data_IF_835922542075
#
_entry.id   IF_835922542075
#
_cell.length_a   1.000
_cell.length_b   1.000
_cell.length_c   1.000
_cell.angle_alpha   90.00
_cell.angle_beta   90.00
_cell.angle_gamma   90.00
#
_symmetry.space_group_name_H-M   'P 1'
#
loop_
_entity.id
_entity.type
_entity.pdbx_description
1 polymer ?
#
# COMPACT_ATOMS: atom_id res chain seq x y z
N UNK A 1 0.87 -7.64 -18.80
CA UNK A 1 1.70 -6.51 -17.46
C UNK A 1 2.26 -7.34 -16.99
N UNK A 2 3.90 -6.80 -16.49
CA UNK A 2 4.10 -7.40 -14.87
C UNK A 2 4.21 -6.78 -13.90
N UNK A 3 3.25 -7.84 -13.34
CA UNK A 3 2.99 -7.25 -11.99
C UNK A 3 4.55 -7.07 -10.91
N UNK A 4 4.43 -5.75 -10.30
CA UNK A 4 5.94 -5.98 -9.66
C UNK A 4 5.67 -5.22 -8.17
N UNK A 5 5.90 -7.11 -7.67
CA UNK A 5 5.80 -6.26 -5.77
C UNK A 5 6.91 -6.14 -5.00
N UNK A 6 7.96 -6.04 -6.31
CA UNK A 6 9.34 -5.71 -5.71
C UNK A 6 10.01 -4.73 -6.58
N UNK A 7 10.28 -3.28 -6.24
CA UNK A 7 10.90 -2.14 -6.73
C UNK A 7 12.37 -1.84 -6.10
N UNK A 8 13.22 -1.98 -6.74
CA UNK A 8 14.47 -1.23 -6.46
C UNK A 8 14.44 0.26 -6.69
N UNK A 9 14.63 0.91 -5.87
CA UNK A 9 15.00 2.35 -5.97
C UNK A 9 16.09 2.90 -5.62
N UNK A 10 16.29 4.25 -5.78
CA UNK A 10 17.98 5.09 -5.62
C UNK A 10 17.01 6.36 -5.47
N UNK A 11 17.24 6.60 -3.73
CA UNK A 11 16.69 8.01 -3.53
C UNK A 11 17.99 8.44 -2.76
N UNK A 12 18.03 9.98 -2.92
CA UNK A 12 19.04 11.04 -2.85
C UNK A 12 18.47 11.82 -2.74
N UNK A 13 18.78 12.46 -1.16
CA UNK A 13 18.62 13.59 -0.85
C UNK A 13 19.52 15.04 -0.85
N UNK A 14 18.74 15.99 -1.00
CA UNK A 14 19.54 17.08 -1.08
C UNK A 14 20.55 17.58 -0.15
N UNK A 15 21.95 17.97 -0.85
CA UNK A 15 23.25 18.33 -0.13
C UNK A 15 22.43 19.98 0.66
N UNK A 16 22.71 20.24 1.85
CA UNK A 16 22.76 21.64 2.39
C UNK A 16 23.33 22.60 1.59
N UNK A 17 23.13 23.84 2.04
CA UNK A 17 24.08 24.95 1.22
C UNK A 17 25.14 25.11 1.67
N UNK A 18 26.42 25.66 1.15
CA UNK A 18 27.50 26.10 1.86
C UNK A 18 26.92 27.51 2.86
N UNK A 19 27.87 27.76 3.80
CA UNK A 19 27.95 29.00 4.02
C UNK A 19 29.03 30.06 3.38
N UNK A 20 29.16 31.09 3.95
CA UNK A 20 29.89 32.03 3.48
C UNK A 20 30.88 33.10 4.01
N UNK A 21 31.98 33.24 3.80
CA UNK A 21 32.50 34.33 4.78
C UNK A 21 32.03 35.80 3.61
N UNK A 22 31.76 36.51 4.33
CA UNK A 22 31.63 37.69 3.76
C UNK A 22 31.73 39.36 5.05
N UNK A 23 31.93 39.91 4.83
CA UNK A 23 32.23 40.96 5.27
C UNK A 23 31.19 42.15 5.30
N UNK A 24 31.01 43.25 5.79
CA UNK A 24 29.93 44.41 5.95
C UNK A 24 30.82 45.66 4.70
N UNK A 25 30.47 46.13 3.85
CA UNK A 25 31.22 47.64 3.24
C UNK A 25 30.40 48.41 3.06
N UNK A 26 31.01 49.49 3.79
CA UNK A 26 30.25 51.34 3.59
C UNK A 26 31.50 52.14 3.51
N UNK A 27 31.24 52.91 2.67
CA UNK A 27 31.75 54.16 2.37
C UNK A 27 32.33 54.88 3.72
N UNK A 28 31.53 54.66 4.65
CA UNK A 28 32.52 55.36 5.91
C UNK A 28 32.80 54.40 7.15
N UNK A 29 32.66 53.49 6.39
CA UNK A 29 33.48 51.80 8.01
C UNK A 29 34.37 51.23 7.22
N UNK A 30 36.03 51.72 8.13
CA UNK A 30 36.52 50.96 7.14
C UNK A 30 36.93 49.04 7.62
N UNK A 31 36.43 48.94 8.81
CA UNK A 31 36.27 47.86 9.04
C UNK A 31 34.61 47.07 9.47
N UNK A 32 33.88 46.76 8.87
CA UNK A 32 32.28 45.94 8.86
C UNK A 32 33.06 45.10 9.22
N UNK A 33 32.26 44.90 10.70
CA UNK A 33 31.70 43.40 10.73
C UNK A 33 31.47 42.45 9.89
N UNK A 34 31.46 40.87 10.49
CA UNK A 34 30.73 40.16 9.51
C UNK A 34 29.52 40.09 9.05
N UNK A 35 29.34 39.19 7.87
CA UNK A 35 27.82 39.64 7.16
C UNK A 35 27.76 38.20 6.02
N UNK A 36 28.32 37.18 6.33
CA UNK A 36 28.08 36.04 5.84
C UNK A 36 26.92 35.02 6.53
N UNK A 37 26.02 35.08 4.95
CA UNK A 37 25.01 34.06 5.62
C UNK A 37 25.25 32.28 5.72
N UNK A 38 23.96 31.96 6.73
CA UNK A 38 23.95 30.92 6.54
C UNK A 38 23.86 29.96 5.12
N UNK A 39 24.49 28.55 5.16
CA UNK A 39 23.32 27.76 3.74
C UNK A 39 22.01 27.02 3.93
N UNK A 40 21.11 27.17 3.29
CA UNK A 40 20.13 26.34 3.40
C UNK A 40 20.01 24.83 3.48
N UNK A 41 19.42 24.10 4.25
CA UNK A 41 19.07 22.95 4.39
C UNK A 41 18.53 22.10 2.68
N UNK A 42 19.03 20.93 2.90
CA UNK A 42 18.93 20.65 1.29
C UNK A 42 17.57 19.58 1.46
N UNK A 43 16.59 19.12 0.78
CA UNK A 43 15.16 18.55 0.77
C UNK A 43 15.75 17.11 1.17
N UNK A 44 14.67 16.54 1.87
CA UNK A 44 14.42 15.25 2.23
C UNK A 44 13.63 14.46 1.45
N UNK A 45 13.59 13.04 0.99
CA UNK A 45 12.91 11.91 0.60
C UNK A 45 12.11 11.91 1.72
N UNK A 46 11.04 11.73 0.96
CA UNK A 46 9.46 11.10 2.33
C UNK A 46 9.16 9.75 1.06
N UNK A 47 8.61 9.11 1.85
CA UNK A 47 7.14 8.20 0.81
C UNK A 47 5.78 8.67 1.73
N UNK A 48 4.81 8.40 1.01
CA UNK A 48 3.99 8.83 1.28
C UNK A 48 3.16 7.69 1.07
N UNK A 49 2.22 6.90 1.82
CA UNK A 49 0.83 6.23 1.74
C UNK A 49 -0.13 6.74 1.21
N UNK A 50 -0.58 5.95 -0.25
CA UNK A 50 -1.68 6.30 -0.84
C UNK A 50 -2.60 5.48 -1.38
N UNK A 51 -3.84 5.55 -0.76
CA UNK A 51 -4.96 4.27 -0.85
C UNK A 51 -5.14 3.92 -2.33
N UNK A 52 -4.89 4.96 -3.49
CA UNK A 52 -5.54 4.66 -5.02
C UNK A 52 -4.36 3.87 -5.55
N UNK A 53 -3.10 4.19 -5.48
CA UNK A 53 -2.19 3.13 -5.58
C UNK A 53 -1.72 1.70 -5.01
N UNK A 54 -2.46 1.19 -5.98
CA UNK A 54 -2.09 -0.50 -6.07
C UNK A 54 -0.91 -1.25 -6.72
N UNK A 55 -0.31 -0.78 -7.12
CA UNK A 55 1.14 -1.66 -7.47
C UNK A 55 1.89 -0.93 -7.57
N UNK A 56 3.17 -1.34 -7.28
CA UNK A 56 5.08 -0.50 -7.70
C UNK A 56 5.60 -0.60 -9.32
N UNK A 57 4.55 -0.46 -10.12
CA UNK A 57 4.94 -0.51 -11.45
C UNK A 57 5.42 0.85 -11.98
N UNK A 58 5.34 2.09 -11.28
CA UNK A 58 5.83 3.46 -11.83
C UNK A 58 7.45 3.25 -11.50
N UNK A 59 7.54 2.84 -10.45
CA UNK A 59 9.23 2.53 -9.75
C UNK A 59 10.07 1.84 -11.06
N UNK A 60 9.51 0.90 -11.90
CA UNK A 60 9.63 0.69 -12.99
C UNK A 60 10.49 1.01 -13.86
N UNK A 61 10.02 2.38 -14.00
CA UNK A 61 10.34 3.31 -15.01
C UNK A 61 11.36 4.56 -14.02
N UNK A 62 10.97 4.91 -13.71
CA UNK A 62 11.44 5.91 -12.87
C UNK A 62 12.34 5.13 -11.33
N UNK A 63 13.64 4.86 -12.03
CA UNK A 63 14.50 4.50 -10.49
C UNK A 63 15.75 5.59 -9.90
N UNK A 64 15.29 6.70 -10.03
CA UNK A 64 16.30 7.62 -9.23
C UNK A 64 15.52 8.54 -8.76
N UNK A 65 15.48 9.16 -7.47
CA UNK A 65 14.50 9.88 -7.11
C UNK A 65 15.59 11.10 -6.52
N UNK A 66 15.47 12.38 -6.70
CA UNK A 66 16.03 13.50 -5.81
C UNK A 66 16.14 14.54 -5.56
N UNK A 67 16.06 15.31 -4.13
CA UNK A 67 15.38 16.50 -3.84
C UNK A 67 16.02 17.44 -3.84
N UNK A 68 15.98 18.57 -4.05
CA UNK A 68 16.16 19.78 -4.39
C UNK A 68 17.10 20.13 -3.32
N UNK A 69 18.74 20.45 -3.47
CA UNK A 69 19.67 21.10 -2.94
C UNK A 69 19.17 22.47 -1.88
N UNK A 70 19.86 22.35 -0.85
CA UNK A 70 19.78 24.02 -0.20
C UNK A 70 20.77 24.90 -1.15
N UNK A 71 20.38 26.46 -0.93
CA UNK A 71 20.84 27.39 -1.83
C UNK A 71 22.10 28.35 -0.41
N UNK A 72 23.02 28.42 -1.28
CA UNK A 72 24.33 28.89 -1.25
C UNK A 72 23.88 30.17 -0.03
N UNK A 73 24.53 29.67 0.98
CA UNK A 73 24.55 31.55 1.87
C UNK A 73 24.51 32.64 0.92
N UNK A 74 24.47 34.37 1.16
CA UNK A 74 24.49 35.32 0.21
C UNK A 74 24.76 36.50 1.55
N UNK A 75 25.64 37.60 0.87
CA UNK A 75 25.80 38.60 1.30
C UNK A 75 25.13 39.30 2.34
N UNK A 76 25.30 40.41 3.11
CA UNK A 76 24.56 40.86 4.22
C UNK A 76 23.48 40.14 4.91
N UNK A 77 23.99 39.32 5.33
CA UNK A 77 23.55 37.95 6.07
C UNK A 77 22.24 36.89 5.46
N UNK A 78 22.36 37.44 4.22
CA UNK A 78 21.51 36.16 3.90
C UNK A 78 21.11 35.07 3.59
N UNK A 79 20.38 34.51 4.08
CA UNK A 79 20.45 32.47 4.65
C UNK A 79 20.20 32.31 3.30
N UNK A 80 20.63 31.04 2.79
CA UNK A 80 20.14 30.20 1.54
C UNK A 80 18.93 29.74 1.61
N UNK A 81 17.93 30.01 0.86
CA UNK A 81 16.72 29.10 0.74
C UNK A 81 16.96 27.41 0.65
N UNK A 82 15.90 26.74 1.96
CA UNK A 82 15.59 25.24 1.98
C UNK A 82 15.61 24.92 0.59
N UNK A 83 16.28 23.63 0.67
CA UNK A 83 15.42 23.11 -0.57
C UNK A 83 14.44 22.05 -0.24
N UNK A 84 13.63 22.02 -1.68
CA UNK A 84 12.05 21.08 -1.96
C UNK A 84 12.34 19.70 -1.43
N UNK A 85 11.65 19.21 -0.40
CA UNK A 85 11.16 17.95 -0.37
C UNK A 85 11.06 17.22 -1.34
N UNK A 86 11.36 15.94 -1.38
CA UNK A 86 10.64 14.82 -2.84
C UNK A 86 10.15 14.11 -1.88
N UNK A 87 8.29 14.14 -2.88
CA UNK A 87 7.40 13.29 -1.84
C UNK A 87 7.24 11.87 -2.83
N UNK A 88 7.07 10.70 -2.75
CA UNK A 88 7.13 9.77 -3.03
C UNK A 88 6.04 9.08 -3.23
N UNK A 89 4.61 8.73 -3.75
CA UNK A 89 3.83 7.92 -3.83
C UNK A 89 3.82 6.55 -3.54
N UNK A 90 3.53 5.96 -2.76
CA UNK A 90 4.08 4.24 -2.52
C UNK A 90 2.37 3.97 -2.24
N UNK A 91 1.83 2.46 -2.91
CA UNK A 91 0.53 2.10 -1.93
C UNK A 91 0.61 1.88 -0.72
N UNK A 92 -0.82 1.59 -0.07
CA UNK A 92 -0.23 1.23 1.60
C UNK A 92 -0.27 -0.23 1.52
N UNK A 93 0.33 -0.88 2.89
CA UNK A 93 0.92 -2.01 2.82
C UNK A 93 2.41 -2.14 2.33
N UNK A 94 3.04 -0.83 1.38
CA UNK A 94 4.70 -0.88 1.22
C UNK A 94 5.54 -0.97 2.02
N UNK A 95 6.51 -2.13 2.42
CA UNK A 95 7.57 -2.16 3.59
C UNK A 95 8.99 -1.91 2.70
N UNK A 96 9.73 -1.40 3.25
CA UNK A 96 10.63 -0.31 3.11
C UNK A 96 11.69 -0.98 3.46
N UNK A 97 12.82 -1.77 2.50
CA UNK A 97 13.70 -2.38 2.97
C UNK A 97 15.22 -1.38 2.81
N UNK A 98 16.37 -1.04 3.02
CA UNK A 98 17.52 -0.87 2.80
C UNK A 98 17.97 -2.03 1.94
N UNK A 99 18.59 -1.81 0.42
CA UNK A 99 18.63 -2.28 0.02
C UNK A 99 20.33 -3.42 -0.20
N UNK A 100 20.93 -1.78 0.41
CA UNK A 100 22.51 -2.43 0.55
C UNK A 100 22.68 -3.31 1.87
N UNK A 101 21.81 -2.84 3.02
CA UNK A 101 21.74 -3.70 4.67
C UNK A 101 20.71 -4.55 4.77
N UNK A 102 19.99 -4.81 3.76
CA UNK A 102 18.58 -5.61 4.50
C UNK A 102 17.99 -5.37 5.66
N UNK A 103 18.40 -4.13 6.14
CA UNK A 103 17.37 -3.52 7.24
C UNK A 103 15.92 -2.99 6.93
N UNK A 104 15.04 -3.18 7.49
CA UNK A 104 13.33 -2.46 7.62
C UNK A 104 13.64 -1.01 8.15
N UNK A 105 13.26 -0.15 7.31
CA UNK A 105 13.62 1.23 7.57
C UNK A 105 11.74 1.52 7.93
N UNK A 106 10.75 0.55 7.68
CA UNK A 106 9.18 1.13 7.92
C UNK A 106 8.37 0.34 7.08
N UNK A 107 7.49 0.43 7.73
CA UNK A 107 6.05 -0.18 7.13
C UNK A 107 5.33 0.76 6.91
N UNK A 108 4.84 0.86 5.91
CA UNK A 108 3.67 2.14 5.48
C UNK A 108 1.97 1.28 5.39
N UNK A 109 1.51 1.56 6.61
CA UNK A 109 -0.09 0.64 6.88
C UNK A 109 -1.07 1.10 6.20
N UNK A 110 -0.27 2.98 7.21
CA UNK A 110 -1.50 3.76 7.13
C UNK A 110 -2.05 4.81 5.78
N UNK A 111 -3.08 4.68 5.44
CA UNK A 111 -3.36 5.63 4.12
C UNK A 111 -2.50 7.25 4.88
N UNK A 112 -2.09 8.17 3.95
CA UNK A 112 -1.12 9.15 3.96
C UNK A 112 -0.04 9.13 5.07
N UNK A 113 0.24 7.97 5.67
CA UNK A 113 1.36 7.71 6.46
C UNK A 113 2.82 8.57 5.25
N UNK A 114 3.50 9.14 6.72
CA UNK A 114 4.96 9.27 5.88
C UNK A 114 5.72 8.65 6.65
N UNK A 115 6.74 8.36 5.89
CA UNK A 115 7.99 8.02 6.39
C UNK A 115 9.33 8.64 5.72
N UNK A 116 10.49 9.17 6.10
CA UNK A 116 10.93 9.93 5.51
C UNK A 116 12.66 9.01 5.50
N UNK A 117 13.01 8.41 4.49
CA UNK A 117 13.96 7.60 3.91
C UNK A 117 15.05 8.21 3.87
N UNK A 118 15.07 9.19 3.25
CA UNK A 118 16.40 9.71 3.31
C UNK A 118 16.29 11.43 3.64
N UNK A 119 17.31 11.78 4.59
CA UNK A 119 17.36 12.71 5.19
C UNK A 119 18.31 13.55 4.47
N UNK A 120 17.82 15.41 4.44
CA UNK A 120 18.52 16.33 3.45
C UNK A 120 19.76 16.71 4.31
N UNK A 121 20.85 16.94 3.46
CA UNK A 121 22.01 17.85 4.45
C UNK A 121 21.74 18.77 5.18
N UNK A 122 22.05 19.36 6.18
CA UNK A 122 22.42 20.37 7.10
C UNK A 122 23.22 21.78 6.77
N UNK A 123 22.55 22.41 6.42
CA UNK A 123 23.40 24.02 5.90
C UNK A 123 24.16 24.33 6.80
N UNK A 124 25.08 24.85 5.57
CA UNK A 124 26.44 25.19 6.42
C UNK A 124 26.51 26.49 7.14
N UNK A 125 27.36 27.33 7.84
CA UNK A 125 27.51 27.90 8.95
C UNK A 125 28.34 29.08 8.29
N UNK A 126 27.82 30.23 7.93
CA UNK A 126 28.32 31.58 7.25
C UNK A 126 29.22 31.85 8.56
N UNK A 127 30.51 32.96 8.46
CA UNK A 127 31.03 33.38 9.18
C UNK A 127 30.95 34.05 10.61
N UNK A 128 29.14 35.08 9.94
CA UNK A 128 28.49 35.40 11.38
C UNK A 128 27.96 34.38 12.31
N UNK A 129 27.94 33.32 12.46
CA UNK A 129 27.99 32.59 13.21
C UNK A 129 28.81 32.11 14.28
N UNK A 130 30.41 32.67 13.59
CA UNK A 130 31.39 32.46 14.60
C UNK A 130 32.10 33.41 15.14
N UNK A 131 31.41 34.48 15.11
CA UNK A 131 30.91 35.90 15.92
C UNK A 131 31.08 35.47 17.62
N UNK A 132 32.41 35.91 18.44
CA UNK A 132 32.43 35.96 19.80
C UNK A 132 33.48 36.81 20.26
N UNK A 133 33.37 37.36 21.48
CA UNK A 133 33.80 38.42 22.21
C UNK A 133 35.10 38.00 21.64
N UNK A 134 36.27 36.91 21.73
CA UNK A 134 37.11 36.99 21.40
C UNK A 134 37.65 36.89 20.16
N UNK A 135 36.58 36.40 19.03
CA UNK A 135 36.94 36.87 17.89
C UNK A 135 35.30 37.71 17.20
N UNK A 136 35.97 38.70 16.54
CA UNK A 136 35.15 39.93 16.29
C UNK A 136 34.77 39.71 14.40
N UNK A 137 36.08 38.78 13.82
CA UNK A 137 36.03 39.47 12.50
C UNK A 137 36.50 37.77 11.86
N UNK A 138 35.48 36.70 12.12
CA UNK A 138 35.48 35.43 11.68
C UNK A 138 36.00 34.97 10.37
N UNK A 139 36.81 34.64 9.82
CA UNK A 139 37.15 34.20 8.40
C UNK A 139 37.12 33.25 7.80
N UNK A 140 36.48 32.29 8.43
CA UNK A 140 35.88 31.21 8.26
C UNK A 140 34.80 30.81 8.05
N UNK A 141 33.96 29.63 7.03
CA UNK A 141 32.23 29.26 7.33
C UNK A 141 32.56 28.03 6.97
N UNK A 142 31.44 27.08 7.40
CA UNK A 142 31.16 25.77 7.68
C UNK A 142 30.88 25.52 6.22
N UNK A 143 30.72 24.34 5.25
CA UNK A 143 30.52 24.14 4.33
C UNK A 143 28.80 23.14 4.47
N UNK A 144 27.92 22.90 3.50
CA UNK A 144 26.94 22.03 4.18
C UNK A 144 27.41 20.94 3.92
N UNK A 145 26.64 19.92 4.39
CA UNK A 145 26.86 18.72 5.19
C UNK A 145 26.16 18.25 3.52
N UNK A 146 26.17 16.92 2.88
CA UNK A 146 26.25 15.92 1.82
C UNK A 146 24.36 15.40 2.71
N UNK A 147 23.39 15.43 2.14
CA UNK A 147 22.39 14.36 1.80
C UNK A 147 22.22 13.03 1.99
N UNK A 148 21.76 12.67 2.81
CA UNK A 148 22.06 11.16 3.08
C UNK A 148 21.41 10.49 1.33
N UNK A 149 22.05 9.40 0.59
CA UNK A 149 21.95 8.63 -0.29
C UNK A 149 21.30 6.95 0.16
N UNK A 150 20.33 6.41 -0.64
CA UNK A 150 20.20 5.28 0.29
C UNK A 150 19.61 4.43 -1.53
N UNK A 151 19.74 3.26 -1.36
CA UNK A 151 19.34 2.20 -2.13
C UNK A 151 18.06 1.46 -1.44
N UNK A 152 16.79 1.65 -1.99
CA UNK A 152 15.82 1.33 -1.19
C UNK A 152 15.02 0.12 -1.67
N UNK A 153 14.70 -1.41 -1.37
CA UNK A 153 14.01 -2.16 -2.00
C UNK A 153 12.63 -2.05 -1.23
N UNK A 154 11.58 -1.65 -1.93
CA UNK A 154 10.52 -1.62 -2.12
C UNK A 154 9.72 -3.02 -2.09
N UNK A 155 8.96 -3.34 -1.18
CA UNK A 155 8.10 -4.73 -0.99
C UNK A 155 6.96 -4.43 -0.90
N UNK A 156 5.67 -4.50 -1.90
CA UNK A 156 4.38 -4.67 -1.34
C UNK A 156 4.46 -6.17 -0.29
N UNK A 157 3.45 -5.59 0.58
CA UNK A 157 2.76 -6.73 0.62
C UNK A 157 1.63 -7.10 0.90
N UNK A 158 1.66 -8.07 -0.88
CA UNK A 158 0.19 -7.66 -1.42
C UNK A 158 -0.97 -8.14 -0.04
N UNK A 159 -2.32 -7.55 0.04
CA UNK A 159 -3.56 -7.62 0.36
C UNK A 159 -4.70 -7.78 -0.35
N UNK A 160 -5.29 -9.19 -0.57
CA UNK A 160 -6.06 -9.54 -1.42
C UNK A 160 -7.41 -8.67 -1.48
N UNK A 161 -7.93 -7.26 -2.01
CA UNK A 161 -9.42 -6.53 -1.69
C UNK A 161 -10.12 -8.01 -1.46
N UNK A 162 -10.34 -9.18 -2.25
CA UNK A 162 -11.59 -10.12 -2.51
C UNK A 162 -10.84 -11.57 -1.79
N UNK A 163 -11.46 -12.02 -1.59
CA UNK A 163 -10.82 -13.29 -0.79
C UNK A 163 -12.42 -14.18 -1.35
N UNK A 164 -11.75 -15.55 -2.38
CA UNK A 164 -12.53 -16.30 -2.95
C UNK A 164 -12.52 -17.47 -2.37
N UNK A 165 -13.77 -17.77 -1.89
CA UNK A 165 -13.61 -19.05 -0.71
C UNK A 165 -14.97 -19.95 -1.53
N UNK A 166 -14.69 -21.46 -0.69
CA UNK A 166 -15.66 -22.34 -1.98
C UNK A 166 -15.30 -23.54 -1.57
N UNK A 167 -15.63 -24.06 -2.02
CA UNK A 167 -15.24 -25.94 -1.73
C UNK A 167 -14.07 -26.48 -3.09
N UNK A 168 -13.65 -27.34 -2.57
CA UNK A 168 -12.50 -27.64 -3.93
C UNK A 168 -13.43 -28.22 -5.03
N UNK A 169 -13.17 -27.53 -6.57
CA UNK A 169 -14.16 -28.12 -7.76
C UNK A 169 -15.26 -27.10 -7.50
N UNK A 170 -15.59 -25.86 -6.90
CA UNK A 170 -16.37 -24.67 -7.58
C UNK A 170 -15.74 -24.06 -8.43
N UNK A 171 -14.61 -24.23 -9.13
CA UNK A 171 -14.16 -23.34 -10.04
C UNK A 171 -13.80 -22.10 -9.57
N UNK A 172 -12.75 -22.12 -8.50
CA UNK A 172 -12.34 -21.02 -7.82
C UNK A 172 -10.75 -20.73 -8.80
N UNK A 173 -10.41 -21.90 -9.27
CA UNK A 173 -9.12 -21.16 -9.92
C UNK A 173 -9.64 -20.53 -11.53
N UNK A 174 -10.55 -21.23 -11.97
CA UNK A 174 -11.15 -21.20 -12.77
C UNK A 174 -11.42 -19.84 -13.42
N UNK A 175 -12.26 -19.11 -12.33
CA UNK A 175 -12.99 -17.82 -12.06
C UNK A 175 -11.88 -16.65 -12.42
N UNK A 176 -10.48 -16.90 -11.66
CA UNK A 176 -9.65 -16.04 -11.55
C UNK A 176 -8.91 -15.85 -13.00
N UNK A 177 -8.69 -17.36 -13.30
CA UNK A 177 -8.40 -17.05 -14.72
C UNK A 177 -9.44 -16.85 -15.73
N UNK A 178 -10.64 -16.55 -15.86
CA UNK A 178 -11.51 -15.94 -16.48
C UNK A 178 -11.52 -14.50 -16.58
N UNK A 179 -11.26 -14.04 -14.85
CA UNK A 179 -11.76 -12.54 -14.66
C UNK A 179 -10.15 -11.69 -14.90
N UNK A 180 -8.98 -12.69 -14.66
CA UNK A 180 -7.88 -11.78 -14.72
C UNK A 180 -7.33 -11.59 -15.69
N UNK A 181 -6.86 -9.80 -16.22
CA UNK A 181 -6.34 -9.15 -17.10
C UNK A 181 -5.13 -9.70 -17.69
N UNK A 182 -4.65 -10.36 -16.96
CA UNK A 182 -3.01 -11.05 -16.72
C UNK A 182 -2.94 -12.90 -16.55
N UNK A 183 -1.85 -13.78 -16.62
CA UNK A 183 -2.02 -15.17 -16.23
C UNK A 183 -1.72 -14.89 -14.52
N UNK A 184 -2.87 -15.72 -13.73
CA UNK A 184 -2.92 -16.05 -12.28
C UNK A 184 -1.32 -16.09 -12.08
N UNK A 185 -0.90 -15.40 -11.14
CA UNK A 185 0.72 -15.26 -10.49
C UNK A 185 0.54 -16.17 -9.51
N UNK A 186 1.21 -17.58 -9.69
CA UNK A 186 1.18 -18.37 -8.70
C UNK A 186 2.52 -17.61 -7.52
N UNK A 187 1.94 -17.42 -6.47
CA UNK A 187 2.64 -16.74 -5.74
C UNK A 187 3.28 -17.57 -4.20
N UNK A 188 5.00 -17.99 -4.66
CA UNK A 188 5.18 -18.63 -3.45
C UNK A 188 5.65 -17.85 -1.97
N UNK A 189 5.00 -17.49 -1.53
CA UNK A 189 5.50 -16.79 -0.34
C UNK A 189 6.14 -17.67 1.15
N UNK A 190 7.93 -17.13 1.49
CA UNK A 190 7.71 -17.58 2.68
C UNK A 190 7.08 -18.64 4.16
N UNK A 191 6.41 -17.92 3.98
CA UNK A 191 4.96 -18.77 5.05
C UNK A 191 4.18 -19.48 4.61
N UNK A 192 4.02 -19.95 3.29
CA UNK A 192 3.19 -20.54 2.93
C UNK A 192 3.05 -21.47 2.23
N UNK A 193 2.71 -23.03 2.78
CA UNK A 193 2.41 -24.69 2.48
C UNK A 193 1.69 -24.73 1.11
N UNK A 194 0.90 -24.00 1.25
CA UNK A 194 -0.37 -23.73 -0.22
C UNK A 194 0.21 -23.01 -0.84
N UNK A 195 0.51 -22.87 -1.90
CA UNK A 195 0.71 -21.58 -3.05
C UNK A 195 -0.80 -20.77 -3.22
N UNK A 196 -1.21 -19.76 -2.61
CA UNK A 196 -2.78 -18.60 -3.37
C UNK A 196 -2.02 -19.18 -4.69
N UNK A 197 -3.62 -18.89 -5.48
CA UNK A 197 -3.77 -18.35 -6.52
C UNK A 197 -4.16 -16.95 -7.17
N UNK A 198 -3.56 -16.42 -7.46
CA UNK A 198 -3.78 -14.68 -7.29
C UNK A 198 -3.95 -14.00 -8.72
N UNK A 199 -4.88 -13.22 -8.79
CA UNK A 199 -5.30 -12.86 -10.27
C UNK A 199 -6.10 -11.15 -9.93
N UNK A 200 -5.73 -10.26 -10.81
CA UNK A 200 -5.39 -8.93 -11.24
C UNK A 200 -6.62 -8.89 -11.70
N UNK A 201 -7.65 -8.11 -11.37
CA UNK A 201 -8.81 -7.92 -12.75
C UNK A 201 -8.92 -6.48 -12.77
N UNK A 202 -8.77 -6.09 -13.73
CA UNK A 202 -8.81 -4.68 -14.15
C UNK A 202 -10.51 -4.13 -13.85
N UNK A 203 -10.45 -2.63 -13.17
CA UNK A 203 -11.43 -1.81 -13.26
C UNK A 203 -11.77 -0.80 -14.48
N UNK A 204 -12.64 -0.89 -14.75
CA UNK A 204 -13.43 -0.06 -16.13
C UNK A 204 -12.37 1.72 -15.64
N UNK A 205 -12.45 2.00 -14.45
CA UNK A 205 -11.95 2.88 -14.08
C UNK A 205 -10.15 3.01 -14.27
N UNK A 206 -9.41 2.19 -14.56
CA UNK A 206 -7.95 2.14 -14.63
C UNK A 206 -7.23 1.48 -13.45
N UNK A 207 -8.05 1.45 -12.55
CA UNK A 207 -7.31 0.67 -11.30
C UNK A 207 -7.50 -0.63 -11.01
N UNK A 208 -6.81 -1.82 -10.57
CA UNK A 208 -6.21 -2.93 -10.87
C UNK A 208 -6.48 -3.74 -9.36
N UNK A 209 -7.93 -4.32 -9.31
CA UNK A 209 -8.15 -5.05 -7.87
C UNK A 209 -7.74 -6.85 -8.03
N UNK A 210 -7.04 -6.76 -6.56
CA UNK A 210 -6.43 -8.06 -6.28
C UNK A 210 -7.53 -8.91 -5.80
N UNK A 211 -7.85 -10.10 -6.66
CA UNK A 211 -8.71 -11.36 -6.02
C UNK A 211 -7.75 -12.34 -5.61
N UNK A 212 -7.84 -13.07 -4.07
CA UNK A 212 -6.99 -14.16 -4.45
C UNK A 212 -7.83 -15.09 -3.95
N UNK A 213 -7.33 -16.52 -4.36
CA UNK A 213 -7.71 -17.51 -3.83
C UNK A 213 -7.46 -17.90 -2.53
N UNK A 214 -8.58 -18.28 -1.63
CA UNK A 214 -8.35 -18.43 -0.05
C UNK A 214 -7.94 -20.46 -0.13
N UNK A 215 -6.95 -20.58 -0.37
CA UNK A 215 -6.61 -22.21 -0.04
C UNK A 215 -6.76 -22.55 1.30
N UNK A 216 -7.64 -23.77 1.50
CA UNK A 216 -7.39 -24.23 3.07
C UNK A 216 -8.32 -23.41 4.28
N UNK A 217 -9.85 -23.40 3.82
CA UNK A 217 -10.77 -23.75 4.86
C UNK A 217 -10.84 -25.49 4.64
N UNK A 218 -10.66 -26.16 3.95
CA UNK A 218 -11.48 -27.54 3.40
C UNK A 218 -9.84 -28.52 4.74
N UNK A 219 -10.98 -29.13 5.87
CA UNK A 219 -10.72 -30.50 6.32
C UNK A 219 -9.22 -30.08 7.29
N UNK A 220 -8.95 -29.83 8.26
CA UNK A 220 -7.75 -29.36 9.03
C UNK A 220 -7.45 -28.25 9.47
N UNK A 221 -7.57 -27.01 9.50
CA UNK A 221 -7.54 -25.90 9.73
C UNK A 221 -7.87 -25.43 11.38
N UNK A 222 -8.64 -26.15 12.06
CA UNK A 222 -8.94 -26.52 13.31
C UNK A 222 -7.73 -27.05 14.22
N UNK A 223 -7.20 -27.90 13.46
CA UNK A 223 -5.77 -29.30 13.83
C UNK A 223 -4.74 -28.29 14.22
N UNK A 224 -4.75 -27.17 13.87
CA UNK A 224 -3.12 -26.55 14.07
C UNK A 224 -2.00 -27.20 12.68
N UNK A 225 -2.82 -27.45 11.95
CA UNK A 225 -1.45 -28.25 11.49
C UNK A 225 -1.28 -27.58 10.34
N UNK A 226 -0.32 -26.35 10.18
CA UNK A 226 0.12 -26.38 8.78
C UNK A 226 -0.32 -25.07 7.66
N UNK A 227 -1.21 -24.04 8.37
CA UNK A 227 -1.36 -22.69 7.97
C UNK A 227 -0.80 -21.76 9.21
N UNK A 228 0.35 -21.39 8.87
CA UNK A 228 1.14 -20.61 9.58
C UNK A 228 0.30 -19.39 10.04
N UNK A 229 0.40 -18.69 11.81
CA UNK A 229 -0.70 -18.04 12.09
C UNK A 229 -0.24 -16.21 11.17
N UNK A 230 0.93 -16.56 10.45
CA UNK A 230 0.51 -15.53 9.77
C UNK A 230 -0.10 -15.29 8.19
N UNK A 231 -0.24 -16.69 7.70
CA UNK A 231 -0.91 -16.22 6.62
C UNK A 231 -2.80 -16.21 7.00
N UNK A 232 -3.01 -16.75 7.68
CA UNK A 232 -4.39 -16.15 8.37
C UNK A 232 -4.26 -14.58 8.14
N UNK A 233 -3.51 -13.97 8.89
CA UNK A 233 -3.34 -12.52 9.34
C UNK A 233 -3.04 -11.89 8.01
N UNK A 234 -2.52 -12.43 6.65
CA UNK A 234 -3.10 -11.91 5.58
C UNK A 234 -4.65 -12.14 5.33
N UNK A 235 -5.13 -13.03 5.19
CA UNK A 235 -6.73 -13.21 4.81
C UNK A 235 -7.26 -12.30 5.68
N UNK A 236 -7.06 -11.93 6.66
CA UNK A 236 -7.86 -10.80 8.07
C UNK A 236 -7.60 -9.69 7.58
N UNK A 237 -6.71 -9.17 5.84
CA UNK A 237 -6.84 -7.83 5.53
C UNK A 237 -8.07 -7.85 4.37
N UNK A 238 -9.14 -9.53 3.73
CA UNK A 238 -9.77 -9.39 2.62
C UNK A 238 -10.79 -8.28 3.10
N UNK A 239 -11.68 -7.59 2.12
CA UNK A 239 -12.31 -6.94 2.61
C UNK A 239 -13.71 -7.24 2.07
N UNK A 240 -13.86 -8.43 1.12
CA UNK A 240 -14.86 -8.57 0.61
C UNK A 240 -14.99 -10.09 0.01
N UNK A 241 -15.72 -11.20 0.73
CA UNK A 241 -15.91 -12.74 0.32
C UNK A 241 -16.40 -13.14 -0.78
N UNK A 242 -16.28 -13.43 -1.63
CA UNK A 242 -16.93 -14.20 -2.41
C UNK A 242 -17.24 -15.66 -2.31
N UNK A 243 -18.10 -15.90 -2.31
CA UNK A 243 -18.79 -17.32 -1.70
C UNK A 243 -19.09 -18.07 -3.26
N UNK A 244 -18.38 -18.94 -3.75
CA UNK A 244 -18.19 -19.50 -4.66
C UNK A 244 -19.24 -20.90 -4.27
N UNK A 245 -20.40 -21.26 -5.15
CA UNK A 245 -21.11 -22.64 -4.88
C UNK A 245 -21.41 -23.19 -6.26
N UNK A 246 -20.67 -24.78 -5.95
CA UNK A 246 -21.49 -25.53 -7.49
C UNK A 246 -22.65 -25.73 -6.97
N UNK A 247 -23.45 -25.15 -8.69
CA UNK A 247 -24.56 -26.03 -9.19
C UNK A 247 -24.90 -27.13 -9.07
N UNK A 248 -23.84 -27.57 -10.03
CA UNK A 248 -23.66 -29.20 -10.72
C UNK A 248 -23.57 -30.37 -9.35
N UNK A 249 -23.19 -30.14 -8.25
CA UNK A 249 -22.70 -30.56 -6.82
C UNK A 249 -24.11 -31.12 -6.29
N UNK A 250 -24.15 -32.07 -5.85
CA UNK A 250 -25.07 -32.83 -5.30
C UNK A 250 -26.13 -32.41 -4.48
N UNK A 251 -25.61 -31.31 -3.72
CA UNK A 251 -26.42 -30.13 -2.61
C UNK A 251 -25.72 -29.07 -2.27
N UNK A 252 -25.77 -28.32 -3.69
CA UNK A 252 -25.69 -26.79 -3.39
C UNK A 252 -25.65 -26.22 -1.88
N UNK A 253 -26.61 -26.43 -1.50
CA UNK A 253 -27.67 -25.52 -0.10
C UNK A 253 -26.76 -26.52 0.82
N UNK A 254 -26.18 -27.79 0.80
CA UNK A 254 -25.33 -28.48 2.14
C UNK A 254 -23.94 -27.60 1.69
N UNK A 255 -23.15 -27.87 0.60
CA UNK A 255 -21.87 -26.67 0.54
C UNK A 255 -22.25 -25.75 1.03
N UNK A 256 -23.16 -24.82 1.06
CA UNK A 256 -23.31 -23.19 1.73
C UNK A 256 -23.20 -23.35 3.09
N UNK A 257 -23.95 -24.33 3.82
CA UNK A 257 -23.63 -24.46 5.40
C UNK A 257 -22.66 -25.08 5.74
N UNK A 258 -21.70 -25.86 4.61
CA UNK A 258 -20.46 -26.57 5.24
C UNK A 258 -19.50 -25.60 5.48
N UNK A 259 -19.56 -24.57 3.97
CA UNK A 259 -18.80 -23.34 4.32
C UNK A 259 -18.97 -21.79 5.67
N UNK A 260 -20.42 -22.51 5.79
CA UNK A 260 -20.71 -21.59 6.74
C UNK A 260 -19.80 -21.53 8.10
N UNK A 261 -19.97 -23.21 8.02
CA UNK A 261 -19.72 -23.52 9.24
C UNK A 261 -18.05 -23.68 9.49
N UNK A 262 -17.66 -23.49 8.48
CA UNK A 262 -15.80 -23.56 8.68
C UNK A 262 -15.32 -21.86 8.90
N UNK A 263 -15.95 -21.08 8.28
CA UNK A 263 -15.85 -19.39 8.37
C UNK A 263 -15.81 -19.21 9.89
N UNK A 264 -17.44 -19.89 10.25
CA UNK A 264 -17.64 -19.84 11.80
C UNK A 264 -16.84 -20.67 12.90
N UNK A 265 -16.31 -21.34 13.07
CA UNK A 265 -15.18 -21.90 13.30
C UNK A 265 -14.05 -21.08 13.52
N UNK A 266 -13.63 -20.86 12.14
CA UNK A 266 -12.61 -19.94 12.34
C UNK A 266 -12.29 -19.08 13.27
N UNK A 267 -13.53 -18.31 13.42
CA UNK A 267 -13.53 -17.22 14.50
C UNK A 267 -12.66 -16.08 13.68
N UNK A 268 -12.55 -14.49 14.17
CA UNK A 268 -12.06 -13.16 14.11
C UNK A 268 -12.60 -12.63 12.74
N UNK A 269 -13.70 -11.53 13.09
CA UNK A 269 -14.21 -10.69 11.82
C UNK A 269 -15.04 -11.32 10.44
N UNK A 270 -14.41 -12.19 9.66
CA UNK A 270 -14.58 -13.01 8.94
C UNK A 270 -15.95 -13.27 8.56
N UNK A 271 -17.12 -13.89 9.25
CA UNK A 271 -17.85 -14.17 9.25
C UNK A 271 -18.69 -12.81 8.97
N UNK A 272 -18.41 -11.89 9.96
CA UNK A 272 -19.23 -10.36 9.81
C UNK A 272 -18.40 -9.06 8.40
N UNK A 273 -17.92 -10.20 7.75
CA UNK A 273 -17.42 -9.31 6.23
C UNK A 273 -18.78 -9.40 5.55
N UNK A 274 -19.02 -8.46 3.99
CA UNK A 274 -19.68 -8.45 2.99
C UNK A 274 -19.38 -9.33 2.55
N UNK A 275 -20.09 -10.64 2.43
CA UNK A 275 -20.22 -12.09 1.37
C UNK A 275 -21.26 -11.49 0.31
N UNK A 276 -20.66 -12.05 -0.69
CA UNK A 276 -21.42 -11.77 -2.25
C UNK A 276 -21.29 -13.45 -2.34
N UNK A 277 -22.40 -14.02 -3.18
CA UNK A 277 -22.96 -15.73 -3.27
C UNK A 277 -23.01 -15.35 -4.87
N UNK A 278 -21.82 -16.32 -4.99
CA UNK A 278 -21.84 -16.34 -6.66
C UNK A 278 -22.14 -18.15 -6.95
N UNK A 279 -23.39 -18.45 -7.50
CA UNK A 279 -23.45 -19.99 -7.98
C UNK A 279 -22.93 -20.28 -9.52
N UNK A 280 -21.75 -21.35 -9.52
CA UNK A 280 -20.70 -21.10 -10.42
C UNK A 280 -21.59 -22.43 -11.57
N UNK A 281 -21.35 -22.32 -12.91
CA UNK A 281 -21.42 -23.47 -13.74
C UNK A 281 -23.21 -23.88 -13.96
N UNK A 282 -23.44 -22.31 -14.19
CA UNK A 282 -25.26 -22.38 -14.66
C UNK A 282 -25.16 -23.13 -15.72
N UNK A 283 -23.66 -23.40 -16.86
CA UNK A 283 -24.02 -23.90 -18.24
C UNK A 283 -24.22 -25.03 -18.21
N UNK A 284 -24.41 -25.70 -17.19
CA UNK A 284 -25.01 -26.82 -17.40
C UNK A 284 -26.03 -27.64 -16.33
N UNK A 285 -26.89 -26.62 -16.13
CA UNK A 285 -28.19 -26.81 -15.48
C UNK A 285 -29.48 -26.16 -16.07
N UNK A 286 -30.53 -26.70 -16.27
CA UNK A 286 -31.42 -26.05 -16.54
C UNK A 286 -31.47 -24.64 -15.91
N UNK A 287 -32.40 -23.69 -16.68
CA UNK A 287 -32.88 -22.27 -16.04
C UNK A 287 -33.92 -22.07 -14.55
N UNK A 288 -34.45 -23.28 -14.66
CA UNK A 288 -35.73 -23.44 -13.72
C UNK A 288 -35.23 -24.23 -12.45
N UNK A 289 -33.94 -24.71 -12.01
CA UNK A 289 -33.06 -25.12 -11.25
C UNK A 289 -32.44 -23.70 -10.57
N UNK A 290 -31.43 -23.32 -11.42
CA UNK A 290 -31.30 -22.28 -11.31
C UNK A 290 -32.18 -21.06 -10.53
N UNK A 291 -33.21 -20.91 -10.89
CA UNK A 291 -34.14 -19.98 -10.15
C UNK A 291 -34.54 -20.53 -8.84
N UNK A 292 -34.47 -21.73 -8.27
CA UNK A 292 -35.18 -22.23 -7.62
C UNK A 292 -33.97 -22.53 -6.36
N UNK A 293 -32.51 -22.76 -6.97
CA UNK A 293 -31.30 -22.53 -5.37
C UNK A 293 -31.36 -21.23 -5.62
N UNK A 294 -31.31 -20.35 -6.41
CA UNK A 294 -30.95 -18.83 -5.80
C UNK A 294 -31.93 -18.16 -5.64
N UNK A 295 -33.26 -18.39 -5.40
CA UNK A 295 -34.48 -17.57 -4.58
C UNK A 295 -34.55 -18.68 -3.26
N UNK A 296 -34.14 -19.77 -2.83
CA UNK A 296 -34.18 -19.93 -1.64
C UNK A 296 -32.68 -19.80 -0.90
N UNK A 297 -31.86 -19.40 -1.72
CA UNK A 297 -30.55 -18.85 -0.75
C UNK A 297 -30.70 -17.39 -0.70
N UNK A 298 -31.43 -16.83 -1.60
CA UNK A 298 -31.61 -15.28 -1.60
C UNK A 298 -32.61 -15.18 -0.26
N UNK A 299 -33.73 -16.20 0.32
CA UNK A 299 -34.48 -16.15 1.15
C UNK A 299 -33.58 -16.15 2.06
N UNK A 300 -32.42 -17.45 2.44
CA UNK A 300 -31.82 -17.67 3.49
C UNK A 300 -30.70 -16.96 3.90
N UNK A 301 -30.56 -15.63 3.26
CA UNK A 301 -29.18 -15.37 3.41
C UNK A 301 -29.42 -13.59 2.90
N UNK A 302 -30.45 -13.25 2.88
CA UNK A 302 -30.87 -11.69 2.29
C UNK A 302 -29.73 -11.50 1.33
N UNK A 303 -28.70 -11.99 0.59
CA UNK A 303 -27.69 -11.76 0.33
C UNK A 303 -27.90 -11.64 -1.01
N UNK A 304 -27.22 -11.01 -1.89
CA UNK A 304 -27.81 -10.95 -3.73
C UNK A 304 -26.68 -11.96 -4.43
N UNK A 305 -27.72 -12.72 -4.83
CA UNK A 305 -27.02 -14.28 -5.37
C UNK A 305 -26.69 -14.08 -6.73
N UNK A 306 -25.32 -14.38 -7.23
CA UNK A 306 -25.42 -14.05 -8.65
C UNK A 306 -25.08 -15.66 -9.33
N UNK A 307 -25.60 -15.33 -10.81
CA UNK A 307 -25.79 -16.98 -11.42
C UNK A 307 -24.46 -16.65 -12.32
N UNK A 308 -23.58 -16.90 -12.36
CA UNK A 308 -22.70 -17.03 -13.73
C UNK A 308 -21.76 -18.27 -13.97
N UNK A 309 -21.49 -18.30 -14.82
CA UNK A 309 -19.99 -19.26 -15.77
C UNK A 309 -19.03 -18.78 -15.94
N UNK A 310 -18.27 -19.57 -15.09
CA UNK A 310 -16.31 -18.86 -15.23
C UNK A 310 -15.83 -19.53 -16.65
N UNK A 311 -16.56 -20.66 -16.70
CA UNK A 311 -15.83 -20.88 -18.31
C UNK A 311 -16.38 -20.35 -19.29
N UNK A 312 -18.32 -19.90 -19.52
CA UNK A 312 -18.58 -19.75 -20.45
C UNK A 312 -18.61 -17.91 -20.71
N UNK A 313 -18.02 -17.21 -19.48
CA UNK A 313 -17.96 -15.79 -19.02
C UNK A 313 -19.45 -15.23 -19.12
N UNK A 314 -20.63 -16.12 -18.97
CA UNK A 314 -21.83 -15.33 -18.58
C UNK A 314 -21.79 -14.67 -17.39
N UNK A 315 -22.40 -13.76 -16.99
CA UNK A 315 -22.68 -13.12 -15.42
C UNK A 315 -21.92 -12.38 -15.02
N UNK A 316 -20.37 -12.40 -15.28
CA UNK A 316 -19.19 -12.26 -14.79
C UNK A 316 -18.94 -10.49 -14.52
N UNK A 317 -19.44 -9.85 -16.02
CA UNK A 317 -19.64 -8.48 -15.34
C UNK A 317 -20.65 -7.83 -14.87
N UNK A 318 -21.65 -8.47 -14.57
CA UNK A 318 -22.59 -8.05 -13.25
C UNK A 318 -22.07 -8.34 -11.98
N UNK A 319 -21.21 -9.05 -11.80
CA UNK A 319 -20.63 -9.65 -10.18
C UNK A 319 -19.72 -8.67 -10.25
N UNK A 320 -18.53 -8.71 -11.15
CA UNK A 320 -17.22 -7.55 -10.77
C UNK A 320 -18.26 -5.86 -10.42
N UNK A 321 -19.03 -6.18 -11.28
CA UNK A 321 -19.92 -4.23 -11.09
C UNK A 321 -20.55 -4.02 -10.06
N UNK A 322 -21.17 -5.20 -9.11
CA UNK A 322 -21.52 -5.23 -7.41
C UNK A 322 -20.25 -5.43 -6.55
N UNK A 323 -19.17 -6.40 -6.95
CA UNK A 323 -17.95 -6.03 -6.09
C UNK A 323 -17.48 -4.94 -6.09
N UNK A 324 -16.84 -3.97 -7.43
CA UNK A 324 -16.70 -3.21 -6.97
C UNK A 324 -17.39 -1.93 -6.50
N UNK A 325 -18.46 -1.78 -6.46
CA UNK A 325 -19.72 -0.78 -6.03
C UNK A 325 -19.72 -1.20 -4.15
N UNK A 326 -19.61 -2.30 -3.97
CA UNK A 326 -19.09 -2.79 -2.44
C UNK A 326 -18.16 -2.09 -1.84
N UNK A 327 -17.01 -3.04 -2.64
CA UNK A 327 -15.79 -1.97 -2.21
C UNK A 327 -15.67 -0.97 -1.89
N UNK A 328 -16.39 0.39 -2.91
CA UNK A 328 -15.86 1.42 -3.14
C UNK A 328 -16.93 2.04 -1.79
N UNK A 329 -18.40 1.13 -1.29
CA UNK A 329 -19.33 1.53 -0.26
C UNK A 329 -18.16 1.08 1.05
N UNK A 330 -17.11 0.18 1.11
CA UNK A 330 -16.34 -0.19 2.04
C UNK A 330 -15.17 0.76 2.52
N UNK A 331 -14.60 1.32 1.29
CA UNK A 331 -13.53 2.44 1.33
C UNK A 331 -14.18 4.16 2.07
N UNK A 332 -15.78 4.19 1.72
CA UNK A 332 -15.98 5.40 2.41
C UNK A 332 -16.91 4.97 4.03
N UNK A 333 -17.05 3.96 3.95
CA UNK A 333 -17.61 3.40 5.44
C UNK A 333 -15.87 3.14 6.25
N UNK A 334 -15.30 2.84 5.83
CA UNK A 334 -13.73 3.09 6.99
C UNK A 334 -12.95 4.39 7.02
N UNK A 335 -13.45 5.38 6.21
CA UNK A 335 -13.18 6.90 6.19
C UNK A 335 -14.12 7.33 6.79
N UNK A 336 -15.25 7.29 7.69
CA UNK A 336 -16.00 7.20 8.43
C UNK A 336 -15.56 7.27 9.82
N UNK A 337 -15.62 5.65 9.61
CA UNK A 337 -14.86 5.05 11.31
C UNK A 337 -13.80 5.68 11.66
N UNK A 338 -12.92 5.96 10.63
CA UNK A 338 -11.34 6.56 11.39
C UNK A 338 -11.90 8.37 11.87
N UNK A 339 -13.00 8.87 11.60
CA UNK A 339 -12.97 10.41 12.00
C UNK A 339 -13.30 10.66 13.20
N UNK A 340 -13.82 9.72 14.19
CA UNK A 340 -14.59 9.21 15.43
C UNK A 340 -13.51 8.89 16.39
N UNK A 341 -12.12 8.07 15.89
CA UNK A 341 -10.71 7.90 16.79
C UNK A 341 -9.92 8.73 16.91
N UNK A 342 -10.00 10.14 17.04
CA UNK A 342 -8.97 11.24 16.97
C UNK A 342 -9.28 11.34 19.01
N UNK A 343 -7.65 10.77 19.61
CA UNK A 343 -7.81 11.34 20.95
C UNK A 343 -8.14 13.07 21.03
N UNK A 344 -8.97 13.45 21.60
CA UNK A 344 -8.62 15.03 22.06
C UNK A 344 -7.95 14.93 23.17
N UNK A 345 -6.29 15.22 22.75
CA UNK A 345 -5.12 15.60 23.41
C UNK A 345 -5.80 17.00 24.10
N UNK A 346 -6.13 16.84 25.46
CA UNK A 346 -6.55 18.44 25.86
C UNK A 346 -4.89 19.15 26.69
N UNK A 347 -4.82 19.99 25.46
CA UNK A 347 -4.10 21.33 25.91
C UNK A 347 -4.49 22.19 26.75
N UNK A 348 -4.20 21.36 28.25
CA UNK A 348 -4.28 22.55 29.46
C UNK A 348 -2.90 23.08 29.37
N UNK A 349 -2.70 24.40 29.74
CA UNK A 349 -1.44 25.17 29.91
C UNK A 349 -1.07 25.58 28.78
#
# INVERSE_FOLDING_TARGET
MQFIDQAEIEVVAGNGGDGIVAFRREKYVPAGGPAGGNGGRGGSVILNAIEHLQTLLDFKYAHCFRAENGGRGGPNNRTGKNGSDRIIEVPCGTVVYNADTGEMLGDLVQPRQMLCVAKGGKGGLGNRHFLSNHNRAPEHALPGLPGEQLRLRLELKLLAEVGIIGLPNAGKSTLISALSAARPKIANYPFTTLIPNLGVVRKPTGDGTVFADIPGLIAGAHQGIGLGHDFLRHIERTRLLLHLIDITAADPIADYHTIQQELQAYGRELPERPQILALNKVDAVDQDMIEEVSTYLNQLTQVPVFSISAVAKIGLDALLSKIWQSLDQLSVADCSKTTVNLPQSTVKV
#
